data_IF_239231837274
#
_entry.id   IF_239231837274
#
_cell.length_a   1.000
_cell.length_b   1.000
_cell.length_c   1.000
_cell.angle_alpha   90.00
_cell.angle_beta   90.00
_cell.angle_gamma   90.00
#
_symmetry.space_group_name_H-M   'P 1'
#
loop_
_entity.id
_entity.type
_entity.pdbx_description
1 polymer ?
#
# COMPACT_ATOMS: atom_id res chain seq x y z
N UNK A 1 -9.11 22.97 -14.57
CA UNK A 1 -9.52 21.68 -14.62
C UNK A 1 -8.34 20.31 -14.34
N UNK A 2 -8.39 20.08 -13.13
CA UNK A 2 -6.74 19.05 -13.03
C UNK A 2 -7.63 17.57 -14.28
N UNK A 3 -6.47 16.99 -14.55
CA UNK A 3 -6.81 15.59 -15.74
C UNK A 3 -5.70 14.86 -15.47
N UNK A 4 -5.60 13.01 -15.62
CA UNK A 4 -4.56 12.44 -15.24
C UNK A 4 -3.54 12.91 -15.44
N UNK A 5 -3.75 13.14 -17.03
CA UNK A 5 -2.05 14.06 -17.53
C UNK A 5 -1.08 15.01 -16.75
N UNK A 6 -2.25 15.66 -16.64
CA UNK A 6 -1.17 16.96 -15.28
C UNK A 6 -0.80 16.35 -13.72
N UNK A 7 -1.71 15.07 -13.18
CA UNK A 7 -1.62 14.91 -11.83
C UNK A 7 0.63 14.63 -11.56
N UNK A 8 0.60 14.60 -10.48
CA UNK A 8 1.76 14.30 -10.44
C UNK A 8 1.64 13.89 -8.25
N UNK A 9 2.27 12.58 -8.17
CA UNK A 9 2.28 11.75 -6.86
C UNK A 9 3.59 11.76 -6.30
N UNK A 10 4.04 11.87 -5.05
CA UNK A 10 4.83 12.00 -4.07
C UNK A 10 4.88 10.91 -3.69
N UNK A 11 5.93 9.79 -4.21
CA UNK A 11 5.97 8.28 -3.47
C UNK A 11 7.03 8.07 -2.53
N UNK A 12 6.80 8.18 -0.99
CA UNK A 12 7.81 7.67 0.14
C UNK A 12 8.07 6.48 -0.15
N UNK A 13 9.55 6.32 -0.36
CA UNK A 13 10.13 5.10 -0.29
C UNK A 13 11.03 5.06 0.93
N UNK A 14 10.71 3.55 0.86
CA UNK A 14 11.19 3.07 2.93
C UNK A 14 12.34 1.91 2.60
N UNK A 15 12.49 1.55 0.92
CA UNK A 15 13.13 0.10 0.74
C UNK A 15 14.42 0.57 1.18
N UNK A 16 15.71 -0.40 1.28
CA UNK A 16 17.02 -0.28 1.35
C UNK A 16 17.63 -0.59 0.24
N UNK A 17 17.12 -1.51 -0.63
CA UNK A 17 18.09 -2.17 -2.00
C UNK A 17 17.06 -1.02 -2.96
N UNK A 18 18.15 0.05 -3.83
CA UNK A 18 17.52 0.55 -4.87
C UNK A 18 17.07 0.31 -5.69
N UNK A 19 17.27 -1.18 -6.08
CA UNK A 19 16.66 -2.11 -7.34
C UNK A 19 15.22 -2.57 -7.10
N UNK A 20 15.51 -2.31 -5.92
CA UNK A 20 13.55 -2.82 -5.22
C UNK A 20 13.23 -1.34 -5.12
N UNK A 21 13.41 -0.35 -4.77
CA UNK A 21 12.77 0.84 -5.07
C UNK A 21 12.66 1.60 -6.14
N UNK A 22 13.06 1.01 -7.20
CA UNK A 22 13.24 1.81 -9.15
C UNK A 22 12.36 -0.04 -9.50
N UNK A 23 12.08 -0.79 -8.76
CA UNK A 23 10.58 -1.97 -8.98
C UNK A 23 9.61 -1.27 -8.72
N UNK A 24 9.68 -0.98 -7.17
CA UNK A 24 8.47 -0.82 -6.56
C UNK A 24 7.35 0.55 -7.67
N UNK A 25 8.44 1.59 -8.06
CA UNK A 25 8.22 2.68 -8.77
C UNK A 25 7.23 1.68 -9.95
N UNK A 26 8.40 1.01 -10.57
CA UNK A 26 8.16 0.86 -11.96
C UNK A 26 6.78 -0.06 -12.30
N UNK A 27 6.54 -0.96 -11.00
CA UNK A 27 5.09 -1.60 -10.65
C UNK A 27 3.90 -0.20 -10.64
N UNK A 28 3.81 0.44 -9.86
CA UNK A 28 3.10 1.75 -9.43
C UNK A 28 2.80 2.58 -10.93
N UNK A 29 3.88 2.89 -11.87
CA UNK A 29 3.65 3.57 -12.97
C UNK A 29 2.95 2.66 -14.15
N UNK A 30 3.09 1.47 -14.14
CA UNK A 30 2.59 0.72 -14.97
C UNK A 30 0.96 0.06 -14.53
N UNK A 31 0.99 0.10 -13.27
CA UNK A 31 -0.69 -0.48 -12.49
C UNK A 31 -0.96 0.68 -12.77
N UNK A 32 -0.95 2.13 -12.34
CA UNK A 32 -1.49 3.18 -12.01
C UNK A 32 -1.65 3.97 -13.87
N UNK A 33 -0.79 3.24 -14.56
CA UNK A 33 -0.93 3.81 -16.20
C UNK A 33 -0.38 5.55 -15.89
N UNK A 34 0.39 5.99 -15.46
CA UNK A 34 0.88 6.99 -15.07
C UNK A 34 2.85 7.01 -15.57
N UNK A 35 3.34 8.23 -16.28
CA UNK A 35 4.28 8.48 -16.90
C UNK A 35 5.18 8.66 -15.96
N UNK A 36 6.62 8.55 -16.35
CA UNK A 36 7.76 8.72 -15.41
C UNK A 36 7.38 9.69 -14.52
N UNK A 37 7.59 10.90 -15.33
CA UNK A 37 7.80 12.70 -14.50
C UNK A 37 6.51 13.11 -13.64
N UNK A 38 5.34 11.88 -13.74
CA UNK A 38 3.89 11.91 -12.88
C UNK A 38 4.35 11.38 -11.43
N UNK A 39 5.59 10.15 -11.55
CA UNK A 39 6.09 9.59 -9.88
C UNK A 39 7.10 10.14 -9.22
N UNK A 40 7.47 10.60 -8.61
CA UNK A 40 8.24 11.62 -8.03
C UNK A 40 8.85 10.55 -6.55
N UNK A 41 10.03 9.78 -6.45
CA UNK A 41 10.03 8.95 -5.72
C UNK A 41 10.83 9.89 -4.23
N UNK A 42 10.52 9.89 -3.01
CA UNK A 42 11.52 10.57 -1.91
C UNK A 42 11.96 9.20 -1.11
N UNK A 43 13.30 9.32 -1.04
CA UNK A 43 14.16 8.36 -0.02
C UNK A 43 13.78 8.86 1.25
N UNK A 44 13.05 8.37 2.13
CA UNK A 44 13.12 8.83 3.54
C UNK A 44 14.42 8.38 4.61
N UNK A 45 15.12 7.50 4.05
CA UNK A 45 15.99 6.51 4.56
C UNK A 45 17.30 8.11 4.67
N UNK A 46 17.33 8.51 3.57
CA UNK A 46 18.62 9.51 3.64
C UNK A 46 17.81 10.73 3.62
N UNK A 47 16.63 11.53 3.73
CA UNK A 47 16.31 12.61 3.29
C UNK A 47 15.46 12.88 4.25
N UNK A 48 15.27 14.00 5.34
CA UNK A 48 14.44 14.68 6.75
C UNK A 48 13.40 14.48 5.83
N UNK A 49 12.16 13.54 6.34
CA UNK A 49 10.42 13.92 6.06
C UNK A 49 10.25 15.20 6.67
N UNK A 50 9.49 15.99 5.88
CA UNK A 50 8.68 17.44 6.55
C UNK A 50 7.56 17.82 6.04
N UNK A 51 6.62 18.04 7.04
CA UNK A 51 5.27 18.40 6.57
C UNK A 51 5.31 19.75 5.30
N UNK A 52 4.42 19.33 4.36
CA UNK A 52 4.71 20.52 3.38
C UNK A 52 5.22 20.29 1.95
N UNK A 53 6.11 18.91 2.11
CA UNK A 53 6.60 18.36 0.94
C UNK A 53 5.62 17.65 -0.24
N UNK A 54 3.88 17.55 0.56
CA UNK A 54 3.46 17.36 -0.31
C UNK A 54 2.87 18.12 -0.90
N UNK A 55 2.92 19.50 -1.05
CA UNK A 55 1.96 20.57 -1.48
C UNK A 55 2.74 20.90 -2.88
N UNK A 56 3.73 20.43 -3.68
CA UNK A 56 3.81 20.63 -5.37
C UNK A 56 3.39 19.04 -5.89
N UNK A 57 2.47 18.18 -4.80
CA UNK A 57 1.69 17.19 -5.28
C UNK A 57 0.41 17.08 -5.43
N UNK A 58 0.05 16.30 -5.98
CA UNK A 58 -2.13 16.00 -6.73
C UNK A 58 -2.05 14.48 -5.28
N UNK A 59 -1.19 13.76 -4.53
CA UNK A 59 -1.24 12.19 -4.38
C UNK A 59 0.12 12.24 -3.12
N UNK A 60 0.13 12.03 -2.17
CA UNK A 60 0.92 10.59 -1.48
C UNK A 60 0.80 9.34 -1.67
N UNK A 61 1.85 9.12 -2.23
CA UNK A 61 1.81 7.10 -1.84
C UNK A 61 2.60 6.82 -0.99
N UNK A 62 2.15 5.75 -0.01
CA UNK A 62 2.93 5.47 0.75
C UNK A 62 3.21 3.89 0.55
N UNK A 63 4.50 3.61 0.09
CA UNK A 63 4.89 2.32 -0.70
C UNK A 63 4.99 1.09 0.75
N UNK A 64 5.32 -0.01 0.11
CA UNK A 64 6.18 -1.14 0.69
C UNK A 64 7.27 -1.36 1.71
N UNK A 65 7.67 -2.16 1.93
CA UNK A 65 9.03 -1.92 2.54
C UNK A 65 9.31 -4.04 2.62
N UNK A 66 10.01 -4.11 2.92
CA UNK A 66 10.88 -6.00 2.87
C UNK A 66 11.67 -5.85 4.78
N UNK A 67 12.02 -4.44 4.51
CA UNK A 67 13.30 -4.03 5.61
C UNK A 67 12.79 -4.24 6.86
N UNK A 68 11.49 -3.41 7.17
CA UNK A 68 11.36 -3.10 8.56
C UNK A 68 9.68 -3.53 8.70
N UNK A 69 9.56 -3.85 10.27
CA UNK A 69 8.79 -4.11 10.66
C UNK A 69 7.97 -2.88 11.42
N UNK A 70 6.34 -2.33 10.81
CA UNK A 70 6.23 -1.49 11.77
C UNK A 70 5.95 -1.98 13.40
N UNK A 71 5.78 -3.14 13.92
CA UNK A 71 5.89 -3.20 15.33
C UNK A 71 7.21 -3.28 16.11
N UNK A 72 8.10 -3.93 15.23
CA UNK A 72 9.38 -4.17 15.75
C UNK A 72 10.44 -3.53 16.13
N UNK A 73 10.58 -2.50 14.68
CA UNK A 73 11.48 -1.55 14.32
C UNK A 73 10.94 0.28 14.34
N UNK A 74 12.27 0.84 14.68
CA UNK A 74 11.88 2.03 14.69
C UNK A 74 13.21 3.01 14.05
N UNK A 75 13.16 2.78 12.88
CA UNK A 75 14.15 3.78 11.65
C UNK A 75 13.94 4.49 12.09
N UNK A 76 14.85 5.56 11.39
CA UNK A 76 14.91 7.07 11.72
C UNK A 76 13.85 7.65 11.53
N UNK A 77 13.35 7.33 10.31
CA UNK A 77 11.91 8.22 9.61
C UNK A 77 10.81 8.28 10.10
N UNK A 78 10.68 6.67 11.32
CA UNK A 78 9.31 6.19 11.63
C UNK A 78 8.02 7.18 12.11
N UNK A 79 8.85 8.11 12.77
CA UNK A 79 7.94 8.99 13.83
C UNK A 79 7.58 10.14 12.88
N UNK A 80 8.98 10.68 11.96
CA UNK A 80 8.13 11.91 11.11
C UNK A 80 7.37 11.01 9.93
N UNK A 81 7.51 9.89 9.87
CA UNK A 81 6.15 9.48 8.74
C UNK A 81 4.82 9.42 9.58
N UNK A 82 5.02 8.89 10.51
CA UNK A 82 3.69 8.85 11.89
C UNK A 82 2.61 10.44 11.84
N UNK A 83 3.82 11.53 12.17
CA UNK A 83 3.29 12.62 12.12
C UNK A 83 2.68 13.28 10.32
N UNK A 84 3.53 12.74 9.50
CA UNK A 84 3.49 13.39 7.97
C UNK A 84 2.24 12.58 7.51
N UNK A 85 1.63 11.00 8.50
CA UNK A 85 0.34 10.89 7.73
C UNK A 85 -0.84 11.12 8.81
N UNK A 86 -0.37 11.66 9.66
CA UNK A 86 -1.37 12.46 10.71
C UNK A 86 -1.92 13.81 9.86
N UNK A 87 -1.08 14.31 9.51
CA UNK A 87 -1.12 15.72 8.98
C UNK A 87 -1.55 15.42 7.37
N UNK A 88 -1.50 14.50 6.63
CA UNK A 88 -2.39 14.19 5.63
C UNK A 88 -3.66 13.91 5.49
N UNK A 89 -4.51 13.12 6.31
CA UNK A 89 -5.14 12.67 7.21
C UNK A 89 -5.47 13.82 7.74
N UNK A 90 -5.54 14.99 8.25
CA UNK A 90 -5.88 16.13 9.11
C UNK A 90 -6.52 17.06 7.89
N UNK A 91 -5.70 17.02 6.68
CA UNK A 91 -5.79 18.25 5.70
C UNK A 91 -6.47 17.63 4.79
N UNK A 92 -7.00 16.12 4.50
CA UNK A 92 -7.62 15.53 3.65
C UNK A 92 -7.09 15.48 2.33
N UNK A 93 -5.74 14.95 2.77
CA UNK A 93 -4.73 15.26 0.94
C UNK A 93 -4.64 13.69 0.43
N UNK A 94 -4.87 13.56 -0.77
CA UNK A 94 -5.23 12.39 -0.88
C UNK A 94 -4.35 11.38 -1.08
N UNK A 95 -4.01 10.12 -0.47
CA UNK A 95 -3.55 9.47 0.18
C UNK A 95 -3.54 7.80 -0.02
N UNK A 96 -2.52 7.13 -0.59
CA UNK A 96 -2.51 5.68 -0.75
C UNK A 96 -1.60 4.94 0.01
N UNK A 97 -1.97 3.81 1.45
CA UNK A 97 -0.91 3.66 1.39
C UNK A 97 -0.83 2.10 0.72
N UNK A 98 0.38 0.99 0.85
CA UNK A 98 0.84 -0.11 0.61
C UNK A 98 0.95 -0.88 1.48
N UNK A 99 0.78 -2.16 1.75
CA UNK A 99 1.66 -2.80 2.51
C UNK A 99 1.98 -2.07 3.97
N UNK A 100 3.57 -1.81 3.93
CA UNK A 100 3.65 -1.11 5.18
C UNK A 100 3.51 0.25 5.25
N UNK A 101 3.05 0.98 4.20
CA UNK A 101 2.46 2.21 4.24
C UNK A 101 0.60 2.35 4.70
N UNK A 102 0.31 0.95 4.91
CA UNK A 102 -1.45 0.67 5.53
C UNK A 102 -1.08 0.49 6.82
N UNK A 103 -0.11 -0.16 7.37
CA UNK A 103 0.65 -0.61 8.58
C UNK A 103 0.89 0.91 9.15
N UNK A 104 1.24 1.36 8.46
CA UNK A 104 1.79 3.36 9.01
C UNK A 104 0.67 3.70 9.11
N UNK A 105 0.00 3.78 8.57
CA UNK A 105 -1.50 4.83 8.29
C UNK A 105 -2.59 3.99 9.31
N UNK A 106 -2.29 2.67 9.74
CA UNK A 106 -2.99 2.21 10.89
C UNK A 106 -2.40 3.08 12.26
N UNK A 107 -1.39 2.67 12.66
CA UNK A 107 -0.55 3.30 13.80
C UNK A 107 -0.37 4.56 13.70
N UNK A 108 -0.35 5.79 12.86
CA UNK A 108 -0.68 7.40 12.84
C UNK A 108 -2.02 7.44 13.45
N UNK A 109 -3.19 6.74 13.13
CA UNK A 109 -4.79 7.12 13.03
C UNK A 109 -4.93 6.36 14.48
N UNK A 110 -4.06 5.31 15.55
CA UNK A 110 -5.10 4.39 16.26
C UNK A 110 -5.10 3.46 16.49
N UNK A 111 -5.13 2.81 15.17
CA UNK A 111 -5.17 1.71 15.05
C UNK A 111 -4.49 0.03 15.59
N UNK A 112 -3.99 -0.97 15.80
CA UNK A 112 -3.46 -1.86 16.29
C UNK A 112 -2.90 -2.42 14.98
N UNK A 113 -1.63 -2.80 15.17
CA UNK A 113 -0.97 -3.50 14.08
C UNK A 113 -0.48 -4.07 15.00
N UNK A 114 -0.33 -5.74 14.17
CA UNK A 114 0.61 -6.85 15.54
C UNK A 114 1.37 -7.62 14.66
N UNK A 115 2.76 -7.99 14.87
CA UNK A 115 3.74 -8.88 14.04
C UNK A 115 3.32 -10.22 14.48
N UNK A 116 3.17 -11.17 13.30
CA UNK A 116 2.83 -12.73 13.50
C UNK A 116 2.88 -13.42 12.00
N UNK A 117 3.85 -14.30 12.79
CA UNK A 117 4.87 -15.06 11.78
C UNK A 117 4.34 -16.60 11.06
N UNK A 118 3.17 -16.95 11.48
CA UNK A 118 2.38 -18.50 10.62
C UNK A 118 1.43 -18.25 11.68
N UNK A 119 0.05 -17.39 11.57
CA UNK A 119 -1.22 -17.50 11.51
C UNK A 119 -2.11 -16.83 10.61
N UNK A 120 -1.35 -15.28 10.67
CA UNK A 120 -1.95 -14.18 10.16
C UNK A 120 -0.59 -13.52 9.15
N UNK A 121 0.24 -13.94 9.09
CA UNK A 121 1.14 -14.13 7.80
C UNK A 121 0.97 -14.29 6.65
N UNK A 122 0.52 -13.68 5.80
CA UNK A 122 0.84 -14.23 4.38
C UNK A 122 1.54 -13.80 3.34
N UNK A 123 2.40 -15.07 2.36
CA UNK A 123 3.27 -14.61 1.54
C UNK A 123 3.07 -15.36 0.37
N UNK A 124 2.69 -14.85 -0.91
CA UNK A 124 2.63 -15.84 -2.05
C UNK A 124 0.73 -14.83 -2.00
N UNK A 125 -0.04 -15.86 -2.82
CA UNK A 125 -1.19 -14.90 -3.71
C UNK A 125 -2.59 -15.74 -3.01
N UNK A 126 -2.96 -14.97 -2.34
CA UNK A 126 -4.29 -15.18 -0.90
C UNK A 126 -5.55 -14.37 -1.99
N UNK A 127 -6.61 -15.16 -1.14
CA UNK A 127 -7.93 -14.53 -1.28
C UNK A 127 -8.77 -13.57 -0.78
N UNK A 128 -8.95 -12.69 -1.22
CA UNK A 128 -9.46 -11.11 -0.81
C UNK A 128 -10.98 -11.34 -1.05
N UNK A 129 -12.10 -11.25 0.46
CA UNK A 129 -13.28 -11.02 0.05
C UNK A 129 -13.30 -9.44 0.65
N UNK A 130 -14.40 -8.93 -0.04
CA UNK A 130 -15.30 -7.26 -0.26
C UNK A 130 -16.20 -7.66 0.84
N UNK A 131 -16.26 -6.51 1.63
CA UNK A 131 -17.04 -6.32 2.99
C UNK A 131 -18.44 -5.87 1.89
N UNK A 132 -19.20 -5.58 2.37
CA UNK A 132 -21.12 -4.60 1.90
C UNK A 132 -20.02 -2.96 1.78
N UNK A 133 -19.38 -2.40 2.20
CA UNK A 133 -18.81 -1.91 1.95
C UNK A 133 -17.61 -1.32 1.05
N UNK A 134 -17.03 -2.44 0.71
CA UNK A 134 -15.87 -2.83 -0.15
C UNK A 134 -16.76 -2.49 -1.38
N UNK A 135 -18.02 -4.20 -1.73
CA UNK A 135 -18.49 -3.85 -2.73
C UNK A 135 -19.44 -2.47 -3.50
N UNK A 136 -19.33 -1.76 -2.32
CA UNK A 136 -20.02 0.14 -2.91
C UNK A 136 -19.19 1.33 -3.05
N UNK A 137 -17.49 0.79 -2.79
CA UNK A 137 -16.39 1.94 -2.86
C UNK A 137 -15.80 2.22 -4.40
N UNK A 138 -16.08 3.11 -4.33
CA UNK A 138 -15.72 3.74 -6.16
C UNK A 138 -14.12 3.02 -6.29
N UNK A 139 -13.06 2.74 -5.47
CA UNK A 139 -12.20 2.11 -5.74
C UNK A 139 -11.89 0.97 -6.43
N UNK A 140 -13.00 0.15 -5.58
CA UNK A 140 -12.96 -1.38 -5.99
C UNK A 140 -14.08 -1.73 -6.40
N UNK A 141 -15.12 -0.96 -7.13
CA UNK A 141 -15.93 -0.85 -8.02
C UNK A 141 -15.83 -1.86 -9.15
N UNK A 142 -14.96 -1.75 -9.52
CA UNK A 142 -14.61 -2.81 -10.74
C UNK A 142 -13.67 -4.40 -10.84
N UNK A 143 -13.81 -4.59 -9.11
CA UNK A 143 -13.53 -5.82 -8.31
C UNK A 143 -14.81 -7.04 -7.86
N UNK A 144 -13.69 -7.96 -8.76
CA UNK A 144 -15.51 -8.91 -8.60
C UNK A 144 -15.16 -8.73 -6.66
N UNK A 145 -16.80 -9.89 -6.05
CA UNK A 145 -17.06 -9.76 -4.75
C UNK A 145 -15.51 -10.43 -3.56
N UNK A 146 -14.82 -11.56 -4.52
CA UNK A 146 -13.85 -12.32 -3.74
C UNK A 146 -12.96 -12.32 -5.69
N UNK A 147 -11.19 -12.25 -4.99
CA UNK A 147 -10.63 -11.91 -6.03
C UNK A 147 -8.72 -12.31 -5.50
N UNK A 148 -8.15 -12.96 -6.39
CA UNK A 148 -6.95 -13.18 -5.62
C UNK A 148 -5.90 -11.76 -5.55
N UNK A 149 -5.22 -11.93 -4.38
CA UNK A 149 -4.42 -10.51 -4.59
C UNK A 149 -2.92 -11.39 -4.43
N UNK A 150 -1.78 -10.69 -4.78
CA UNK A 150 -0.04 -10.57 -4.01
C UNK A 150 0.00 -9.89 -2.85
N UNK A 151 0.81 -10.70 -2.03
CA UNK A 151 1.06 -10.57 -0.48
C UNK A 151 2.40 -11.20 -0.25
N UNK A 152 2.91 -10.16 0.78
CA UNK A 152 4.00 -10.36 1.29
C UNK A 152 4.09 -9.16 2.62
N UNK A 153 3.87 -10.20 3.90
CA UNK A 153 3.66 -9.62 5.36
C UNK A 153 3.58 -10.45 6.16
N UNK A 154 4.12 -9.75 7.56
CA UNK A 154 4.44 -10.70 8.60
C UNK A 154 3.10 -9.58 10.07
N UNK A 155 3.70 -8.46 9.22
CA UNK A 155 2.76 -7.73 10.56
C UNK A 155 1.36 -7.34 9.81
N UNK A 156 0.58 -7.50 10.99
CA UNK A 156 -1.37 -7.63 10.22
C UNK A 156 -1.89 -6.16 11.22
N UNK A 157 -3.00 -5.55 10.74
CA UNK A 157 -3.48 -4.53 11.03
C UNK A 157 -4.92 -5.26 11.89
N UNK A 158 -4.99 -5.32 13.02
CA UNK A 158 -6.27 -6.14 13.61
C UNK A 158 -7.36 -5.37 14.36
N UNK A 159 -7.26 -3.96 13.86
CA UNK A 159 -8.36 -3.08 14.81
C UNK A 159 -7.99 -2.07 14.25
N UNK A 160 -8.84 -1.08 14.12
CA UNK A 160 -9.15 0.94 13.54
C UNK A 160 -10.34 1.74 14.45
N UNK A 161 -10.31 2.69 14.36
CA UNK A 161 -11.07 3.26 14.76
C UNK A 161 -12.24 3.30 14.05
N UNK A 162 -13.77 3.52 14.44
CA UNK A 162 -14.89 3.78 13.77
C UNK A 162 -14.77 4.88 12.49
N UNK A 163 -14.00 5.81 12.60
CA UNK A 163 -13.62 6.14 11.59
C UNK A 163 -12.99 6.01 10.27
N UNK A 164 -12.68 4.57 9.95
CA UNK A 164 -12.05 3.52 9.10
C UNK A 164 -13.22 3.24 8.54
N UNK A 165 -13.50 2.77 7.54
CA UNK A 165 -14.41 1.57 6.74
C UNK A 165 -13.42 0.87 6.47
N UNK A 166 -13.57 -0.64 6.78
CA UNK A 166 -13.28 -1.96 6.53
C UNK A 166 -13.97 -2.21 4.91
N UNK A 167 -12.94 -2.03 3.86
CA UNK A 167 -13.37 -2.43 2.74
C UNK A 167 -12.94 -4.23 2.25
N UNK A 168 -11.85 -4.77 2.81
CA UNK A 168 -11.65 -6.31 1.66
C UNK A 168 -10.75 -6.63 3.49
N UNK A 169 -11.10 -8.27 3.54
CA UNK A 169 -10.58 -9.15 4.41
C UNK A 169 -10.04 -10.49 3.99
N UNK A 170 -9.14 -11.07 4.51
CA UNK A 170 -9.07 -12.35 3.94
C UNK A 170 -8.77 -13.23 5.16
N UNK A 171 -8.58 -14.55 4.80
CA UNK A 171 -9.03 -15.44 6.40
C UNK A 171 -7.85 -15.09 7.91
N UNK A 172 -6.68 -14.23 7.10
CA UNK A 172 -5.56 -14.51 7.79
C UNK A 172 -5.59 -13.13 8.23
N UNK A 173 -5.94 -12.32 7.43
CA UNK A 173 -6.31 -10.62 8.00
C UNK A 173 -7.33 -9.76 7.98
N UNK A 174 -7.58 -9.42 9.22
CA UNK A 174 -9.07 -8.53 8.74
C UNK A 174 -8.94 -7.48 8.33
N UNK A 175 -8.04 -6.72 8.75
CA UNK A 175 -8.14 -5.41 7.69
C UNK A 175 -7.43 -5.55 6.42
N UNK A 176 -7.52 -6.32 5.31
CA UNK A 176 -7.03 -5.97 4.02
C UNK A 176 -7.01 -4.50 2.93
N UNK A 177 -8.26 -3.80 3.54
CA UNK A 177 -8.12 -2.77 2.77
C UNK A 177 -9.15 -1.37 3.30
N UNK A 178 -9.16 -0.49 3.64
CA UNK A 178 -9.46 0.61 4.47
C UNK A 178 -9.89 1.58 3.61
N UNK A 179 -10.49 2.50 4.28
CA UNK A 179 -10.95 4.14 3.52
C UNK A 179 -10.94 4.96 4.60
N UNK A 180 -10.65 5.93 5.00
CA UNK A 180 -10.74 7.13 5.87
C UNK A 180 -11.98 7.60 5.77
N UNK A 181 -13.39 7.49 6.53
CA UNK A 181 -14.39 7.66 5.69
C UNK A 181 -14.70 9.43 5.88
N UNK A 182 -15.53 9.82 4.33
CA UNK A 182 -15.34 10.72 3.91
C UNK A 182 -14.35 11.35 2.90
N UNK A 183 -12.86 10.62 3.39
CA UNK A 183 -11.78 11.53 2.89
C UNK A 183 -11.31 10.62 1.72
N UNK A 184 -10.50 11.32 1.32
CA UNK A 184 -9.43 10.88 -0.12
C UNK A 184 -8.31 9.72 0.35
N UNK A 185 -8.51 9.10 1.42
CA UNK A 185 -7.31 8.42 1.83
C UNK A 185 -7.75 6.70 2.56
N UNK A 186 -6.87 6.16 1.32
CA UNK A 186 -6.79 4.35 1.22
C UNK A 186 -6.13 3.70 1.38
N UNK A 187 -6.41 2.32 2.38
CA UNK A 187 -4.76 1.95 2.22
C UNK A 187 -5.09 0.64 1.85
N UNK A 188 -3.90 -0.37 1.26
CA UNK A 188 -4.22 -1.89 0.97
C UNK A 188 -3.29 -2.57 1.62
N UNK A 189 -3.01 -3.89 2.33
CA UNK A 189 -2.48 -4.73 2.90
C UNK A 189 -1.92 -5.59 1.70
N UNK A 190 -2.39 -5.90 0.98
CA UNK A 190 -2.37 -6.48 -0.06
C UNK A 190 -1.34 -5.68 -1.17
N UNK A 191 -1.11 -6.25 -2.24
CA UNK A 191 -0.10 -5.42 -3.63
C UNK A 191 -1.10 -5.53 -4.53
N UNK A 192 -1.74 -4.09 -4.88
CA UNK A 192 -2.88 -4.44 -5.87
C UNK A 192 -2.11 -4.27 -6.92
N UNK A 193 -0.48 -3.45 -7.17
CA UNK A 193 0.15 -3.27 -8.48
C UNK A 193 1.26 -4.25 -9.05
N UNK A 194 0.83 -5.07 -8.28
CA UNK A 194 2.06 -6.48 -8.65
C UNK A 194 1.11 -7.21 -9.29
N UNK A 195 1.94 -7.86 -10.16
CA UNK A 195 1.66 -8.88 -10.63
C UNK A 195 2.57 -10.36 -10.54
N UNK A 196 1.97 -11.29 -10.88
CA UNK A 196 2.71 -12.59 -10.56
C UNK A 196 4.29 -12.76 -10.49
N UNK A 197 5.07 -11.66 -11.67
CA UNK A 197 6.33 -11.95 -11.75
C UNK A 197 7.09 -10.39 -10.78
N UNK A 198 6.26 -9.53 -10.63
CA UNK A 198 6.50 -8.96 -9.24
C UNK A 198 6.79 -9.31 -8.38
N UNK A 199 5.89 -9.54 -7.70
CA UNK A 199 5.95 -10.90 -6.69
C UNK A 199 6.91 -11.91 -6.20
N UNK A 200 7.10 -12.20 -7.58
CA UNK A 200 8.55 -13.80 -7.63
C UNK A 200 9.74 -12.59 -7.62
N UNK A 201 9.83 -11.85 -7.95
CA UNK A 201 10.90 -10.55 -7.94
C UNK A 201 11.37 -10.50 -6.23
N UNK A 202 10.73 -10.02 -6.03
CA UNK A 202 10.40 -9.46 -4.76
C UNK A 202 10.35 -10.69 -3.35
N UNK A 203 9.78 -11.88 -3.39
CA UNK A 203 10.05 -12.79 -2.43
C UNK A 203 11.19 -14.07 -2.74
N UNK A 204 12.12 -13.66 -3.94
CA UNK A 204 13.35 -13.96 -4.21
C UNK A 204 14.13 -12.68 -3.75
N UNK A 205 14.51 -11.24 -3.40
CA UNK A 205 15.01 -10.53 -3.05
C UNK A 205 14.82 -10.58 -1.52
N UNK A 206 14.05 -10.57 -0.60
CA UNK A 206 13.81 -11.07 0.50
C UNK A 206 13.58 -12.02 0.75
N UNK A 207 14.30 -13.10 0.51
CA UNK A 207 14.27 -14.79 0.43
C UNK A 207 14.47 -14.64 1.71
N UNK A 208 15.67 -14.20 2.75
CA UNK A 208 16.21 -13.98 4.07
C UNK A 208 15.03 -13.60 5.02
N UNK A 209 14.02 -12.74 4.24
CA UNK A 209 12.64 -12.32 5.25
C UNK A 209 11.45 -13.43 5.40
N UNK A 210 11.06 -13.98 4.30
CA UNK A 210 10.37 -14.97 4.21
C UNK A 210 10.48 -16.41 3.93
N UNK A 211 11.98 -16.60 3.62
CA UNK A 211 12.44 -18.23 3.72
C UNK A 211 13.36 -18.87 4.17
N UNK A 212 13.36 -18.10 5.35
CA UNK A 212 14.97 -18.64 6.27
C UNK A 212 15.45 -20.52 5.98
N UNK A 213 14.08 -21.19 5.58
CA UNK A 213 14.36 -22.56 5.81
C UNK A 213 14.38 -23.22 4.50
N UNK A 214 15.32 -24.10 4.25
CA UNK A 214 15.37 -24.81 3.01
C UNK A 214 14.42 -25.17 1.73
N UNK A 215 14.26 -24.92 0.71
CA UNK A 215 13.21 -25.22 0.10
C UNK A 215 11.48 -24.20 0.40
N UNK A 216 11.61 -23.14 1.33
CA UNK A 216 10.79 -22.66 1.67
C UNK A 216 10.35 -21.61 0.24
N UNK A 217 11.32 -21.22 -0.07
CA UNK A 217 11.17 -20.21 -1.10
C UNK A 217 10.71 -20.04 -2.38
N UNK A 218 10.73 -21.89 -2.88
CA UNK A 218 9.94 -22.50 -4.12
C UNK A 218 8.87 -22.56 -3.53
N UNK A 219 8.48 -23.32 -2.68
CA UNK A 219 7.17 -23.22 -2.14
C UNK A 219 6.11 -22.34 -1.83
N UNK A 220 7.11 -20.87 -1.60
CA UNK A 220 6.33 -19.81 -1.58
C UNK A 220 6.00 -19.53 -3.41
N UNK A 221 7.02 -19.85 -4.24
CA UNK A 221 6.90 -19.44 -5.78
C UNK A 221 5.98 -20.22 -6.26
N UNK A 222 5.42 -21.09 -5.88
CA UNK A 222 4.77 -22.73 -6.62
C UNK A 222 3.17 -21.77 -6.24
N UNK A 223 2.88 -21.05 -5.04
CA UNK A 223 1.71 -20.35 -4.42
C UNK A 223 1.06 -19.30 -5.22
N UNK A 224 2.11 -18.24 -6.17
CA UNK A 224 1.96 -17.04 -6.55
C UNK A 224 1.16 -17.64 -7.81
N UNK A 225 0.13 -16.70 -8.02
CA UNK A 225 -0.74 -16.97 -9.30
C UNK A 225 -0.55 -15.55 -9.92
N UNK A 226 -1.36 -15.62 -11.23
CA UNK A 226 -1.57 -14.71 -12.24
C UNK A 226 -2.47 -14.00 -11.48
N UNK A 227 -2.78 -12.76 -11.02
CA UNK A 227 -3.38 -11.93 -10.53
C UNK A 227 -4.11 -10.33 -11.63
N UNK A 228 -4.78 -10.11 -11.48
CA UNK A 228 -5.28 -8.87 -12.59
C UNK A 228 -5.96 -7.65 -11.68
N UNK A 229 -5.35 -6.80 -10.35
CA UNK A 229 -6.07 -5.98 -9.53
C UNK A 229 -5.70 -4.67 -9.98
N UNK A 230 -4.26 -4.05 -11.04
CA UNK A 230 -3.98 -3.37 -11.20
C UNK A 230 -4.92 -1.75 -11.44
N UNK A 231 -6.29 -2.26 -11.63
CA UNK A 231 -7.55 -1.81 -11.81
C UNK A 231 -7.60 -0.67 -10.37
N UNK A 232 -7.14 -1.36 -9.58
CA UNK A 232 -8.10 -0.94 -8.14
C UNK A 232 -7.06 0.75 -7.69
N UNK A 233 -5.62 0.48 -7.83
CA UNK A 233 -4.45 1.50 -7.83
C UNK A 233 -4.60 2.70 -8.97
N UNK A 234 -5.23 2.34 -10.14
CA UNK A 234 -5.70 2.91 -11.21
C UNK A 234 -7.29 4.04 -10.32
N UNK A 235 -7.50 3.20 -9.79
CA UNK A 235 -8.96 3.80 -10.05
C UNK A 235 -8.70 4.68 -8.58
N UNK A 236 -8.03 4.41 -8.03
CA UNK A 236 -7.73 5.44 -7.26
C UNK A 236 -7.29 6.81 -7.63
N UNK A 237 -6.37 6.84 -8.93
CA UNK A 237 -6.30 8.07 -9.47
C UNK A 237 -7.20 8.35 -10.17
N UNK A 238 -8.41 7.51 -10.67
CA UNK A 238 -9.09 8.25 -11.99
C UNK A 238 -10.27 9.09 -10.93
N UNK A 239 -10.65 8.18 -9.61
CA UNK A 239 -12.01 8.25 -9.09
C UNK A 239 -12.01 9.29 -8.02
N UNK A 240 -10.59 8.89 -7.37
CA UNK A 240 -10.28 9.96 -6.15
C UNK A 240 -9.26 11.15 -6.30
N UNK A 241 -8.41 10.85 -6.72
CA UNK A 241 -6.95 11.64 -6.90
C UNK A 241 -7.83 13.28 -8.01
N UNK A 242 -8.30 13.28 -9.32
CA UNK A 242 -8.54 13.86 -9.97
C UNK A 242 -9.60 14.30 -9.87
N UNK A 243 -10.89 13.65 -9.14
CA UNK A 243 -12.39 14.43 -8.99
C UNK A 243 -11.95 15.36 -7.89
N UNK A 244 -11.17 14.70 -6.32
CA UNK A 244 -10.34 15.89 -5.29
C UNK A 244 -10.53 17.05 -5.59
N UNK A 245 -8.80 17.17 -6.75
CA UNK A 245 -8.88 18.47 -7.01
C UNK A 245 -9.76 18.93 -7.86
N UNK A 246 -10.58 18.85 -8.44
CA UNK A 246 -11.58 19.31 -9.16
C UNK A 246 -12.89 19.95 -8.33
N UNK A 247 -13.33 19.17 -7.42
CA UNK A 247 -14.53 20.09 -6.47
C UNK A 247 -13.85 20.80 -5.43
N UNK A 248 -12.45 21.41 -5.29
CA UNK A 248 -12.24 22.04 -4.59
C UNK A 248 -11.96 23.74 -5.19
#
# INVERSE_FOLDING_TARGET
>A
MLTRENIKCLVIETRLDHKLAEHELSCLKRSMQLREDQLVAYDVLNNPLEIGLEKDYQAVIIGGTGDFSVVNDRPVFYEALLKFVRHLCATSFPTLGLCYGHQILAQAMGGTVITETHERSETGTYLMTLTKEGRADKVLADSPDSFYAQQGHHDAVTSMPDSFIRLAYSDRCAWQAMHLKGEPIYSFQFHPELIRQDLVTRMTAYAHVYASEPGKLERIIDTIKETDNQVIVKNFIDKVVVPHWNHQ
#
